data_IF_165289570976
#
_entry.id   IF_165289570976
#
_cell.length_a   1.000
_cell.length_b   1.000
_cell.length_c   1.000
_cell.angle_alpha   90.00
_cell.angle_beta   90.00
_cell.angle_gamma   90.00
#
_symmetry.space_group_name_H-M   'P 1'
#
loop_
_entity.id
_entity.type
_entity.pdbx_description
1 polymer ?
#
# COMPACT_ATOMS: atom_id res chain seq x y z
N UNK A 1 18.21 16.04 -7.34
CA UNK A 1 18.22 15.22 -6.05
C UNK A 1 16.99 14.21 -7.59
N UNK A 2 17.19 12.91 -8.06
CA UNK A 2 16.44 12.11 -7.69
C UNK A 2 15.01 11.81 -7.12
N UNK A 3 13.81 11.44 -7.97
CA UNK A 3 12.62 11.52 -6.30
C UNK A 3 13.39 10.09 -6.15
N UNK A 4 13.63 9.08 -6.23
CA UNK A 4 14.23 7.99 -5.80
C UNK A 4 14.56 8.34 -4.11
N UNK A 5 16.04 9.24 -4.25
CA UNK A 5 16.84 9.60 -3.67
C UNK A 5 16.32 10.36 -2.95
N UNK A 6 15.11 11.49 -2.70
CA UNK A 6 14.31 12.50 -1.92
C UNK A 6 13.07 11.03 -1.33
N UNK A 7 12.66 9.95 -2.29
CA UNK A 7 12.15 9.00 -0.94
C UNK A 7 12.88 8.33 -0.04
N UNK A 8 13.79 7.99 -0.15
CA UNK A 8 15.11 7.15 0.42
C UNK A 8 15.14 8.39 1.78
N UNK A 9 15.41 9.52 1.27
CA UNK A 9 15.47 10.37 2.30
C UNK A 9 14.40 10.82 3.47
N UNK A 10 13.35 10.86 2.81
CA UNK A 10 12.65 11.21 3.64
C UNK A 10 12.14 9.99 4.59
N UNK A 11 12.26 8.76 3.77
CA UNK A 11 12.11 7.50 4.20
C UNK A 11 12.69 6.95 5.93
N UNK A 12 14.37 7.61 5.42
CA UNK A 12 15.29 7.51 6.41
C UNK A 12 14.83 8.28 7.65
N UNK A 13 14.40 9.39 6.96
CA UNK A 13 14.35 10.53 8.19
C UNK A 13 13.38 10.58 9.07
N UNK A 14 12.38 9.95 8.78
CA UNK A 14 10.93 9.29 9.42
C UNK A 14 11.32 7.48 10.11
N UNK A 15 11.89 7.18 9.74
CA UNK A 15 11.49 5.95 10.16
C UNK A 15 12.91 5.51 11.06
N UNK A 16 14.52 6.53 10.94
CA UNK A 16 15.50 5.56 11.90
C UNK A 16 15.92 7.01 12.23
N UNK A 17 15.87 8.28 11.53
CA UNK A 17 16.44 9.83 12.26
C UNK A 17 15.26 10.03 13.43
N UNK A 18 13.80 9.21 13.29
CA UNK A 18 12.44 9.67 13.82
C UNK A 18 12.26 11.45 13.96
N UNK A 19 13.26 11.66 12.68
CA UNK A 19 12.37 13.42 12.40
C UNK A 19 11.49 13.74 11.40
N UNK A 20 10.11 13.74 11.69
CA UNK A 20 9.03 13.94 10.41
C UNK A 20 8.99 15.27 9.76
N UNK A 21 10.03 16.32 10.44
CA UNK A 21 9.82 17.16 9.84
C UNK A 21 10.70 17.66 8.43
N UNK A 22 12.27 17.13 9.04
CA UNK A 22 13.34 16.49 7.65
C UNK A 22 12.26 15.50 6.73
N UNK A 23 11.65 14.77 7.49
CA UNK A 23 11.15 13.59 6.40
C UNK A 23 10.16 14.27 5.47
N UNK A 24 9.07 14.86 6.04
CA UNK A 24 8.32 15.50 4.96
C UNK A 24 8.90 16.91 3.94
N UNK A 25 10.38 17.41 4.47
CA UNK A 25 11.14 18.22 3.69
C UNK A 25 11.40 17.81 2.44
N UNK A 26 11.79 16.63 2.35
CA UNK A 26 12.39 15.64 1.53
C UNK A 26 11.70 16.03 0.54
N UNK A 27 10.20 15.15 1.11
CA UNK A 27 9.42 15.33 0.42
C UNK A 27 8.80 16.47 -0.49
N UNK A 28 8.71 17.26 -0.06
CA UNK A 28 7.96 18.84 -0.22
C UNK A 28 9.05 19.54 -1.70
N UNK A 29 10.26 19.26 -1.30
CA UNK A 29 11.01 19.81 -2.18
C UNK A 29 11.31 18.91 -3.68
N UNK A 30 11.09 17.51 -3.66
CA UNK A 30 10.77 16.86 -4.43
C UNK A 30 9.49 17.09 -5.50
N UNK A 31 8.40 17.71 -4.88
CA UNK A 31 7.00 18.04 -5.51
C UNK A 31 7.31 19.38 -6.20
N UNK A 32 7.90 20.01 -5.36
CA UNK A 32 8.36 21.59 -6.16
C UNK A 32 9.39 21.40 -7.31
N UNK A 33 9.91 20.27 -7.86
CA UNK A 33 10.30 20.06 -9.02
C UNK A 33 9.53 19.32 -9.92
N UNK A 34 8.83 18.46 -8.87
CA UNK A 34 7.43 17.64 -10.14
C UNK A 34 6.40 17.06 -9.28
N UNK A 35 5.79 18.11 -9.08
CA UNK A 35 4.63 18.34 -9.02
C UNK A 35 3.48 17.38 -8.94
N UNK A 36 3.00 16.77 -10.12
CA UNK A 36 1.80 15.93 -10.60
C UNK A 36 2.52 14.32 -10.10
N UNK A 37 3.41 13.55 -9.46
CA UNK A 37 4.13 12.61 -9.15
C UNK A 37 3.06 12.35 -8.04
N UNK A 38 2.37 11.39 -8.43
CA UNK A 38 0.81 10.69 -7.57
C UNK A 38 1.46 10.57 -6.27
N UNK A 39 2.66 9.20 -6.28
CA UNK A 39 3.38 8.71 -5.27
C UNK A 39 4.10 9.92 -4.24
N UNK A 40 4.64 10.58 -4.56
CA UNK A 40 5.40 11.95 -3.91
C UNK A 40 4.26 12.78 -3.28
N UNK A 41 2.85 12.82 -3.62
CA UNK A 41 1.73 13.25 -3.10
C UNK A 41 1.41 11.99 -2.36
N UNK A 42 1.05 11.32 -2.19
CA UNK A 42 1.17 10.01 -1.19
C UNK A 42 1.89 10.02 0.11
N UNK A 43 3.15 10.46 -0.23
CA UNK A 43 4.06 10.05 0.62
C UNK A 43 4.15 11.34 1.64
N UNK A 44 3.88 12.58 0.92
CA UNK A 44 3.10 14.02 1.56
C UNK A 44 1.81 13.80 2.57
N UNK A 45 0.82 12.91 1.98
CA UNK A 45 -0.19 12.38 2.44
C UNK A 45 0.30 11.93 3.97
N UNK A 46 1.08 11.06 3.97
CA UNK A 46 1.29 10.06 5.02
C UNK A 46 2.36 10.59 6.27
N UNK A 47 2.94 11.81 6.08
CA UNK A 47 4.13 12.46 6.38
C UNK A 47 3.41 13.56 7.15
N UNK A 48 3.06 14.02 6.68
CA UNK A 48 1.94 15.51 6.80
C UNK A 48 1.79 15.75 8.64
N UNK A 49 0.62 14.68 8.81
CA UNK A 49 0.17 14.79 10.26
C UNK A 49 1.30 14.37 11.28
N UNK A 50 2.08 14.01 10.84
CA UNK A 50 3.65 14.23 11.89
C UNK A 50 4.34 15.25 12.06
N UNK A 51 4.20 16.59 11.30
CA UNK A 51 4.69 17.96 11.09
C UNK A 51 3.54 18.75 12.08
N UNK A 52 4.18 19.43 12.80
CA UNK A 52 3.64 20.56 13.54
C UNK A 52 2.43 21.56 12.33
N UNK A 53 1.32 21.92 12.09
CA UNK A 53 0.68 22.64 11.42
C UNK A 53 0.57 22.25 9.76
N UNK A 54 1.11 20.79 9.50
CA UNK A 54 0.77 20.77 8.19
C UNK A 54 -0.63 20.44 7.62
N UNK A 55 -0.98 20.46 7.16
CA UNK A 55 -2.39 20.43 6.73
C UNK A 55 -2.89 18.98 5.59
N UNK A 56 -2.62 18.08 5.81
CA UNK A 56 -3.03 17.00 4.62
C UNK A 56 -3.42 17.10 4.04
N UNK A 57 -5.14 18.12 4.32
CA UNK A 57 -6.29 18.10 3.50
C UNK A 57 -5.86 18.81 1.68
N UNK A 58 -4.89 19.64 2.15
CA UNK A 58 -4.00 20.43 0.29
C UNK A 58 -3.57 19.38 -0.44
N UNK A 59 -2.86 18.22 -0.12
CA UNK A 59 -2.18 17.08 -0.65
C UNK A 59 -3.35 16.05 -0.59
N UNK A 60 -4.19 15.84 -0.15
CA UNK A 60 -5.54 15.24 -0.53
C UNK A 60 -6.20 15.47 -1.35
N UNK A 61 -6.34 17.01 -1.37
CA UNK A 61 -7.37 17.63 -2.66
C UNK A 61 -6.75 17.47 -3.64
N UNK A 62 -5.28 17.93 -3.81
CA UNK A 62 -4.35 17.50 -5.09
C UNK A 62 -4.55 15.93 -5.31
N UNK A 63 -4.11 15.08 -5.03
CA UNK A 63 -3.93 13.80 -5.01
C UNK A 63 -5.84 12.99 -5.89
N UNK A 64 -6.63 13.62 -5.18
CA UNK A 64 -8.10 13.30 -5.64
C UNK A 64 -7.99 14.30 -6.97
N UNK A 65 -7.16 15.38 -7.81
CA UNK A 65 -7.21 15.52 -8.69
C UNK A 65 -6.55 14.97 -9.49
N UNK A 66 -5.28 14.13 -9.34
CA UNK A 66 -4.38 13.54 -10.01
C UNK A 66 -4.85 12.22 -10.27
N UNK A 67 -5.51 11.24 -9.87
CA UNK A 67 -5.89 10.24 -9.75
C UNK A 67 -7.69 10.16 -8.92
N UNK A 68 -8.30 11.01 -9.88
CA UNK A 68 -9.45 10.21 -10.18
C UNK A 68 -10.02 8.64 -9.83
N UNK A 69 -10.68 8.26 -9.23
CA UNK A 69 -11.13 7.08 -9.20
C UNK A 69 -10.13 6.17 -7.52
N UNK A 70 -9.23 6.75 -7.17
CA UNK A 70 -8.42 5.88 -6.48
C UNK A 70 -9.34 6.28 -4.48
N UNK A 71 -9.70 5.30 -3.34
CA UNK A 71 -10.04 5.26 -2.45
C UNK A 71 -9.16 5.83 -1.33
N UNK A 72 -7.75 5.87 -1.60
CA UNK A 72 -6.82 5.88 -0.78
C UNK A 72 -6.72 7.50 -0.05
N UNK A 73 -7.36 8.21 -0.79
CA UNK A 73 -7.89 9.28 -0.36
C UNK A 73 -8.36 9.85 0.69
N UNK A 74 -9.34 8.54 1.09
CA UNK A 74 -10.50 8.78 1.72
C UNK A 74 -10.00 8.43 3.06
N UNK A 75 -9.12 7.70 3.59
CA UNK A 75 -8.24 7.19 4.92
C UNK A 75 -7.70 8.43 5.57
N UNK A 76 -7.29 9.59 5.23
CA UNK A 76 -7.00 10.57 5.88
C UNK A 76 -8.36 11.13 7.01
N UNK A 77 -8.93 11.60 5.97
CA UNK A 77 -10.43 12.35 6.28
C UNK A 77 -10.99 11.72 6.78
N UNK A 78 -11.13 9.90 6.88
CA UNK A 78 -11.93 9.35 7.97
C UNK A 78 -12.02 9.63 9.26
N UNK A 79 -10.18 8.73 9.17
CA UNK A 79 -9.49 8.23 10.44
C UNK A 79 -10.07 9.75 11.57
N UNK A 80 -9.59 10.80 10.80
CA UNK A 80 -9.85 12.58 11.51
C UNK A 80 -11.25 12.91 11.82
N UNK A 81 -12.64 12.37 10.87
CA UNK A 81 -14.10 12.17 11.14
C UNK A 81 -14.24 11.42 12.06
N UNK A 82 -13.84 10.82 12.44
CA UNK A 82 -13.42 9.33 13.56
C UNK A 82 -13.14 10.21 14.77
N UNK A 83 -11.78 10.39 14.46
CA UNK A 83 -11.14 10.84 16.05
C UNK A 83 -11.92 12.16 16.19
N UNK A 84 -12.92 12.62 15.45
CA UNK A 84 -13.54 13.96 16.64
C UNK A 84 -15.11 13.32 16.52
N UNK A 85 -15.48 11.95 16.58
CA UNK A 85 -16.90 11.49 16.88
C UNK A 85 -18.02 12.12 15.87
N UNK A 86 -17.25 12.84 14.70
CA UNK A 86 -18.47 13.26 13.61
C UNK A 86 -18.81 12.10 12.52
N UNK A 87 -19.55 11.31 13.10
CA UNK A 87 -20.71 10.09 12.38
C UNK A 87 -21.14 10.66 11.67
N UNK A 88 -21.46 12.13 11.17
CA UNK A 88 -22.13 12.85 10.23
C UNK A 88 -21.11 12.68 8.82
N UNK A 89 -19.59 13.16 9.30
CA UNK A 89 -18.71 12.97 8.04
C UNK A 89 -18.28 11.88 8.18
N UNK A 90 -18.18 10.92 9.38
CA UNK A 90 -17.69 9.49 8.85
C UNK A 90 -18.62 8.90 7.64
N UNK A 91 -19.62 8.92 7.50
CA UNK A 91 -20.66 8.86 6.84
C UNK A 91 -20.68 8.96 5.27
N UNK A 92 -20.34 10.26 5.43
CA UNK A 92 -20.05 10.93 3.76
C UNK A 92 -18.73 10.55 3.15
N UNK A 93 -17.99 10.07 4.00
CA UNK A 93 -16.72 10.16 3.93
C UNK A 93 -16.39 8.38 3.47
N UNK A 94 -17.52 7.47 4.01
CA UNK A 94 -17.63 6.18 3.64
C UNK A 94 -18.31 5.71 2.03
N UNK A 95 -19.59 6.98 1.98
CA UNK A 95 -20.22 6.85 0.64
C UNK A 95 -19.13 7.24 -0.43
N UNK A 96 -18.38 8.35 -0.03
CA UNK A 96 -17.50 8.68 -0.89
C UNK A 96 -16.55 7.68 -1.52
N UNK A 97 -16.15 6.76 -0.62
CA UNK A 97 -14.76 5.45 -0.39
C UNK A 97 -15.38 4.64 -1.56
N UNK A 98 -16.79 4.64 -1.23
CA UNK A 98 -17.57 3.52 -1.73
C UNK A 98 -17.80 3.37 -2.88
N UNK A 99 -17.72 4.54 -3.37
CA UNK A 99 -18.03 4.73 -4.95
C UNK A 99 -16.53 4.90 -6.10
N UNK A 100 -15.81 4.64 -5.17
CA UNK A 100 -14.38 4.25 -6.20
C UNK A 100 -13.97 3.48 -6.81
N UNK A 101 -12.42 3.31 -7.69
CA UNK A 101 -12.18 2.36 -8.42
C UNK A 101 -11.43 1.50 -7.73
N UNK A 102 -10.69 1.87 -7.19
CA UNK A 102 -9.52 1.33 -6.28
C UNK A 102 -9.11 2.09 -5.22
N UNK A 103 -7.65 1.49 -4.88
CA UNK A 103 -7.26 1.86 -3.65
C UNK A 103 -5.83 1.17 -3.83
N UNK A 104 -5.02 2.56 -4.31
CA UNK A 104 -3.48 2.69 -4.76
C UNK A 104 -2.86 3.20 -3.86
N UNK A 105 -1.62 2.71 -3.07
CA UNK A 105 -0.61 3.21 -2.30
C UNK A 105 0.69 3.68 -2.58
N UNK A 106 0.98 2.99 -4.11
CA UNK A 106 1.34 3.16 -5.14
C UNK A 106 2.66 2.02 -4.80
N UNK A 107 2.87 1.08 -4.35
CA UNK A 107 3.73 0.51 -3.77
C UNK A 107 4.44 -0.27 -4.49
N UNK A 108 4.51 -0.23 -5.72
CA UNK A 108 5.65 -1.00 -6.69
C UNK A 108 6.45 0.40 -7.03
N UNK A 109 5.79 1.20 -7.46
CA UNK A 109 6.52 2.62 -7.81
C UNK A 109 7.62 3.45 -7.14
N UNK A 110 6.88 3.03 -5.29
CA UNK A 110 7.90 3.94 -4.52
C UNK A 110 8.95 3.01 -3.96
N UNK A 111 8.62 1.49 -3.94
CA UNK A 111 9.42 0.03 -3.89
C UNK A 111 10.79 0.29 -4.59
N UNK A 112 10.18 0.39 -5.96
CA UNK A 112 11.30 0.21 -7.19
C UNK A 112 12.35 1.45 -6.89
N UNK A 113 11.85 2.69 -6.85
CA UNK A 113 12.36 4.07 -7.07
C UNK A 113 13.44 3.90 -5.77
N UNK A 114 12.93 3.89 -4.89
CA UNK A 114 13.77 3.96 -3.15
C UNK A 114 14.81 2.49 -2.87
N UNK A 115 14.76 1.43 -3.53
CA UNK A 115 15.17 0.14 -3.44
C UNK A 115 16.22 1.00 -4.46
N UNK A 116 16.30 1.30 -5.92
CA UNK A 116 17.05 1.68 -6.70
C UNK A 116 18.13 2.49 -6.42
N UNK A 117 17.64 3.74 -5.39
CA UNK A 117 18.51 4.74 -5.17
C UNK A 117 19.22 4.51 -3.79
N UNK A 118 19.00 3.51 -3.00
CA UNK A 118 19.32 3.45 -1.61
C UNK A 118 20.39 2.36 -2.07
N UNK A 119 20.11 0.64 -3.39
CA UNK A 119 21.57 0.35 -3.38
C UNK A 119 22.83 0.94 -4.42
N UNK A 120 22.42 2.25 -4.94
CA UNK A 120 23.67 2.98 -5.32
C UNK A 120 24.49 4.03 -3.75
N UNK A 121 23.73 3.99 -3.01
CA UNK A 121 24.47 4.24 -2.10
C UNK A 121 24.81 3.34 -1.05
N UNK A 122 24.98 2.01 -0.89
CA UNK A 122 25.53 0.82 -0.06
C UNK A 122 27.38 1.75 -1.06
N UNK A 123 28.08 1.93 0.05
CA UNK A 123 29.46 1.82 0.38
C UNK A 123 29.54 0.42 0.74
N UNK A 124 31.05 -0.04 0.13
CA UNK A 124 31.68 -1.15 -0.61
C UNK A 124 31.15 -2.40 0.64
N UNK A 125 30.98 -3.68 0.10
CA UNK A 125 30.23 -4.63 0.78
C UNK A 125 31.01 -4.97 2.16
N UNK A 126 29.70 -4.83 3.18
CA UNK A 126 30.48 -5.52 4.36
C UNK A 126 30.47 -6.81 4.06
N UNK A 127 31.68 -7.51 4.89
CA UNK A 127 32.28 -8.88 5.19
C UNK A 127 31.57 -10.00 4.79
N UNK A 128 30.33 -9.88 4.98
CA UNK A 128 29.23 -10.95 5.59
C UNK A 128 28.22 -10.61 4.42
N UNK A 129 28.11 -11.09 2.95
CA UNK A 129 26.72 -10.87 2.56
C UNK A 129 25.93 -12.29 1.49
N UNK A 130 25.31 -13.23 2.17
CA UNK A 130 24.28 -13.77 1.62
C UNK A 130 23.20 -13.07 0.35
N UNK A 131 23.15 -12.05 0.46
CA UNK A 131 22.50 -10.96 -0.42
C UNK A 131 23.48 -9.72 -1.11
N UNK A 132 23.02 -9.47 -2.02
CA UNK A 132 23.65 -7.94 -2.82
C UNK A 132 23.30 -7.14 -2.28
N UNK A 133 23.57 -5.56 -2.67
CA UNK A 133 22.98 -4.35 -2.47
C UNK A 133 21.67 -3.96 -2.99
N UNK A 134 21.11 -4.20 -4.03
CA UNK A 134 19.91 -3.86 -4.43
C UNK A 134 18.94 -5.51 -3.62
N UNK A 135 19.18 -6.54 -3.28
CA UNK A 135 18.85 -7.74 -2.20
C UNK A 135 18.41 -6.61 -1.05
N UNK A 136 19.49 -6.36 -0.30
CA UNK A 136 19.38 -5.33 0.93
C UNK A 136 18.44 -3.96 0.52
N UNK A 137 18.83 -3.27 0.14
CA UNK A 137 17.98 -2.40 -0.30
C UNK A 137 16.44 -2.35 -0.16
N UNK A 138 16.41 -3.42 -1.24
CA UNK A 138 14.58 -3.96 -1.37
C UNK A 138 14.04 -4.42 0.23
N UNK A 139 14.71 -4.93 0.85
CA UNK A 139 14.46 -5.01 2.46
C UNK A 139 14.01 -3.86 3.25
N UNK A 140 15.16 -3.00 2.93
CA UNK A 140 15.34 -1.80 4.22
C UNK A 140 13.72 -0.63 3.34
N UNK A 141 14.10 -0.78 1.96
CA UNK A 141 13.19 0.17 1.37
C UNK A 141 11.44 -0.25 1.52
N UNK A 142 11.23 -2.09 1.81
CA UNK A 142 10.10 -2.59 2.79
C UNK A 142 9.63 -2.28 3.49
N UNK A 143 10.44 -2.49 4.41
CA UNK A 143 10.56 -1.97 5.50
C UNK A 143 10.08 -0.57 5.87
N UNK A 144 10.78 0.29 5.60
CA UNK A 144 10.30 1.44 5.88
C UNK A 144 8.97 1.73 4.96
N UNK A 145 8.43 1.46 3.76
CA UNK A 145 7.47 1.56 3.34
C UNK A 145 6.24 1.12 3.67
N UNK A 146 6.44 -0.21 4.60
CA UNK A 146 5.28 -0.52 5.12
C UNK A 146 4.94 0.05 6.60
N UNK A 147 5.61 0.98 6.76
CA UNK A 147 5.41 1.77 8.08
C UNK A 147 4.68 3.02 7.96
N UNK A 148 5.26 3.27 6.44
CA UNK A 148 4.47 4.91 6.09
C UNK A 148 3.47 4.94 5.02
N UNK A 149 4.10 3.69 4.06
CA UNK A 149 2.99 4.12 2.74
C UNK A 149 1.62 3.87 2.97
N UNK A 150 1.72 2.32 3.61
CA UNK A 150 0.69 1.71 3.97
C UNK A 150 -0.28 2.48 4.94
N UNK A 151 -1.73 2.86 4.95
CA UNK A 151 -2.42 3.59 5.97
C UNK A 151 -2.91 2.64 6.68
N UNK A 152 -3.40 2.96 7.76
CA UNK A 152 -4.19 2.05 9.21
C UNK A 152 -5.58 1.78 8.61
N UNK A 153 -5.90 0.55 8.18
CA UNK A 153 -7.26 -0.11 8.02
C UNK A 153 -8.04 0.04 9.22
N UNK A 154 -8.12 0.57 10.27
CA UNK A 154 -8.72 0.09 11.75
C UNK A 154 -10.34 0.87 11.72
N UNK A 155 -10.23 1.92 11.48
CA UNK A 155 -11.44 3.00 10.81
C UNK A 155 -12.25 2.70 9.65
N UNK A 156 -12.09 1.68 8.98
CA UNK A 156 -12.87 0.96 8.23
C UNK A 156 -12.97 -0.55 8.07
N UNK A 157 -12.01 -1.13 9.15
CA UNK A 157 -12.51 -2.50 9.79
C UNK A 157 -13.36 -1.78 11.12
N UNK A 158 -13.87 -1.12 11.40
CA UNK A 158 -14.74 -0.69 12.55
C UNK A 158 -16.28 -0.40 11.98
N UNK A 159 -16.03 0.51 11.06
CA UNK A 159 -17.01 1.40 10.42
C UNK A 159 -18.06 -0.15 9.87
N UNK A 160 -17.01 -0.99 9.00
CA UNK A 160 -17.86 -2.67 8.24
C UNK A 160 -17.78 -3.53 9.33
N UNK A 161 -17.82 -3.73 10.71
CA UNK A 161 -18.20 -4.51 11.61
C UNK A 161 -19.25 -5.09 11.14
N UNK A 162 -19.07 -6.64 12.08
CA UNK A 162 -20.67 -7.64 11.98
C UNK A 162 -21.82 -6.93 12.47
N UNK A 163 -21.53 -6.01 13.54
CA UNK A 163 -22.51 -4.97 13.99
C UNK A 163 -22.97 -4.63 13.15
N UNK A 164 -22.54 -3.69 12.41
CA UNK A 164 -23.06 -2.25 11.81
C UNK A 164 -23.89 -2.86 10.90
N UNK A 165 -23.04 -4.20 9.90
CA UNK A 165 -23.31 -4.55 8.88
C UNK A 165 -24.64 -5.55 8.89
N UNK A 166 -24.79 -5.39 10.25
CA UNK A 166 -26.54 -6.11 10.30
C UNK A 166 -27.40 -4.94 9.64
N UNK A 167 -27.30 -3.66 9.49
CA UNK A 167 -27.67 -2.73 8.70
C UNK A 167 -27.92 -2.96 7.03
N UNK A 168 -28.72 -2.94 6.68
CA UNK A 168 -28.71 -3.73 5.29
C UNK A 168 -27.96 -2.68 4.10
N UNK A 169 -28.35 -0.92 5.03
CA UNK A 169 -27.70 0.12 3.78
C UNK A 169 -26.13 0.27 3.96
N UNK A 170 -25.86 -0.28 5.38
CA UNK A 170 -24.20 0.12 5.58
C UNK A 170 -23.74 -1.62 5.29
N UNK A 171 -24.37 -2.62 5.23
CA UNK A 171 -23.68 -3.75 4.56
C UNK A 171 -23.18 -3.07 3.10
N UNK A 172 -24.31 -2.83 2.30
CA UNK A 172 -24.30 -2.57 0.87
C UNK A 172 -23.25 -1.77 0.73
N UNK A 173 -22.80 -0.30 1.24
CA UNK A 173 -22.19 0.60 1.57
C UNK A 173 -20.63 -0.85 1.90
N UNK A 174 -20.49 -0.88 2.63
CA UNK A 174 -19.17 -2.00 2.78
C UNK A 174 -18.79 -2.83 2.14
N UNK A 175 -19.53 -3.46 1.32
CA UNK A 175 -19.51 -4.20 0.00
C UNK A 175 -18.81 -3.40 -1.23
N UNK A 176 -19.31 -2.67 -0.88
CA UNK A 176 -18.54 -1.52 -2.68
C UNK A 176 -17.22 -1.06 -1.67
N UNK A 177 -17.14 -0.50 -0.46
CA UNK A 177 -15.98 -0.53 -0.09
C UNK A 177 -15.03 -1.51 -0.11
N UNK A 178 -15.31 -2.80 0.15
CA UNK A 178 -14.78 -3.95 -0.22
C UNK A 178 -14.47 -4.35 -1.30
N UNK A 179 -15.16 -3.84 -2.22
CA UNK A 179 -14.66 -4.42 -4.26
C UNK A 179 -13.42 -3.25 -4.11
N UNK A 180 -13.85 -1.80 -4.26
CA UNK A 180 -12.44 -0.63 -3.78
C UNK A 180 -11.26 -1.50 -3.58
N UNK A 181 -10.96 -1.98 -2.23
CA UNK A 181 -10.15 -2.63 -1.55
C UNK A 181 -9.51 -4.09 -2.32
N UNK A 182 -10.29 -4.69 -2.67
CA UNK A 182 -10.15 -5.56 -3.22
C UNK A 182 -9.00 -5.50 -5.03
N UNK A 183 -9.54 -3.86 -5.44
CA UNK A 183 -8.73 -4.08 -6.71
C UNK A 183 -7.61 -2.76 -6.29
N UNK A 184 -7.43 -2.84 -5.21
CA UNK A 184 -5.31 -2.21 -4.38
C UNK A 184 -4.51 -2.85 -5.13
N UNK A 185 -3.49 -2.27 -4.56
CA UNK A 185 -2.23 -2.33 -5.59
C UNK A 185 -1.26 -3.12 -4.32
N UNK A 186 -1.86 -3.15 -3.09
CA UNK A 186 -0.95 -4.22 -2.31
C UNK A 186 -1.70 -5.55 -1.37
N UNK A 187 -1.29 -6.81 -1.16
CA UNK A 187 -2.28 -8.22 -0.66
C UNK A 187 -2.56 -7.26 0.34
N UNK A 188 -2.33 -6.30 1.26
CA UNK A 188 -2.38 -5.76 2.59
C UNK A 188 -4.27 -5.21 2.57
N UNK A 189 -4.25 -3.96 1.72
CA UNK A 189 -5.33 -3.60 0.73
C UNK A 189 -6.59 -4.92 0.52
N UNK A 190 -6.52 -5.83 -0.34
CA UNK A 190 -7.28 -6.67 -0.91
C UNK A 190 -7.93 -7.72 0.18
N UNK A 191 -6.45 -8.05 1.14
CA UNK A 191 -7.09 -8.75 2.06
C UNK A 191 -7.99 -8.62 3.35
N UNK A 192 -8.01 -6.96 3.32
CA UNK A 192 -8.97 -6.35 3.94
C UNK A 192 -10.24 -6.16 3.89
N UNK A 193 -10.24 -5.74 2.10
CA UNK A 193 -11.44 -5.90 1.55
C UNK A 193 -11.66 -6.69 1.49
N UNK A 194 -10.92 -8.50 1.35
CA UNK A 194 -12.43 -9.29 1.27
C UNK A 194 -12.56 -9.59 2.89
N UNK A 195 -11.95 -9.09 3.74
CA UNK A 195 -12.56 -9.43 5.10
C UNK A 195 -13.62 -8.58 5.77
N UNK A 196 -13.56 -7.53 5.05
CA UNK A 196 -14.83 -6.31 4.70
C UNK A 196 -15.83 -7.42 4.41
N UNK A 197 -15.84 -8.17 3.12
CA UNK A 197 -17.07 -8.62 1.88
C UNK A 197 -17.45 -9.65 3.13
N UNK A 198 -16.53 -10.27 3.84
CA UNK A 198 -17.32 -11.62 4.65
C UNK A 198 -17.97 -11.09 5.79
N UNK A 199 -17.79 -10.00 6.10
CA UNK A 199 -18.25 -9.59 7.42
C UNK A 199 -19.96 -8.90 6.41
N UNK A 200 -19.96 -8.13 5.49
CA UNK A 200 -21.06 -7.90 4.68
C UNK A 200 -21.86 -8.77 3.72
N UNK A 201 -21.40 -9.83 3.64
CA UNK A 201 -22.27 -10.57 3.21
C UNK A 201 -23.41 -11.25 3.92
N UNK A 202 -23.73 -11.26 5.42
CA UNK A 202 -24.55 -11.78 6.05
C UNK A 202 -23.91 -13.66 6.13
N UNK A 203 -24.57 -14.13 7.18
CA UNK A 203 -24.24 -15.73 7.46
C UNK A 203 -25.16 -16.55 6.11
N UNK A 204 -24.06 -17.45 6.18
CA UNK A 204 -24.58 -18.45 5.00
C UNK A 204 -25.05 -18.05 3.38
N UNK A 205 -24.20 -17.21 2.73
CA UNK A 205 -24.14 -16.65 1.64
C UNK A 205 -23.30 -17.66 0.62
N UNK A 206 -23.79 -18.07 -0.25
CA UNK A 206 -22.26 -18.86 -1.20
C UNK A 206 -21.27 -17.81 -1.64
N UNK A 207 -21.63 -16.61 -1.80
CA UNK A 207 -20.85 -15.78 -1.22
C UNK A 207 -19.24 -15.67 -0.55
N UNK A 208 -19.84 -16.02 0.61
CA UNK A 208 -18.77 -16.48 2.03
C UNK A 208 -17.65 -17.42 0.95
N UNK A 209 -18.42 -18.53 0.90
CA UNK A 209 -17.24 -19.66 0.02
C UNK A 209 -16.18 -19.07 -1.15
N UNK A 210 -16.87 -18.47 -2.02
CA UNK A 210 -16.08 -17.98 -2.99
C UNK A 210 -14.87 -16.82 -1.97
N UNK A 211 -15.61 -16.23 -1.43
CA UNK A 211 -14.77 -15.21 -0.52
C UNK A 211 -13.28 -15.51 0.26
N UNK A 212 -13.62 -16.53 0.67
CA UNK A 212 -12.76 -17.66 1.85
C UNK A 212 -11.77 -18.48 0.46
N UNK A 213 -11.87 -19.09 -0.67
CA UNK A 213 -11.43 -19.41 -1.42
C UNK A 213 -10.60 -18.55 -2.19
N UNK A 214 -11.01 -17.13 -2.65
CA UNK A 214 -10.10 -16.20 -2.99
C UNK A 214 -8.85 -15.31 -1.87
N UNK A 215 -9.50 -15.95 -0.46
CA UNK A 215 -8.33 -15.65 0.71
C UNK A 215 -7.48 -16.46 0.48
N UNK A 216 -7.81 -17.66 0.38
CA UNK A 216 -6.71 -18.63 0.45
C UNK A 216 -6.11 -18.91 -1.01
N UNK A 217 -6.34 -18.46 -1.58
CA UNK A 217 -5.91 -18.30 -3.62
C UNK A 217 -4.79 -17.03 -2.62
N UNK A 218 -4.97 -15.87 -2.16
CA UNK A 218 -4.21 -14.36 -2.39
C UNK A 218 -2.84 -15.05 -1.39
N UNK A 219 -3.32 -15.38 -0.22
CA UNK A 219 -2.56 -16.44 0.58
C UNK A 219 -1.02 -17.17 -0.10
N UNK A 220 -1.84 -18.30 -0.37
CA UNK A 220 -1.09 -18.74 -1.37
C UNK A 220 0.11 -18.35 -2.04
N UNK A 221 -0.69 -17.39 -3.16
CA UNK A 221 0.00 -16.82 -4.17
C UNK A 221 0.99 -15.71 -3.15
N UNK A 222 1.27 -15.03 -2.36
CA UNK A 222 1.65 -13.75 -1.39
C UNK A 222 2.99 -15.24 -1.10
N UNK A 223 3.02 -16.53 0.06
CA UNK A 223 3.23 -16.82 0.48
C UNK A 223 4.68 -17.84 -0.08
N UNK A 224 4.15 -18.19 -1.35
CA UNK A 224 4.62 -19.34 -2.37
C UNK A 224 5.92 -18.42 -2.98
N UNK A 225 5.09 -16.60 -3.73
CA UNK A 225 6.27 -16.08 -4.48
C UNK A 225 7.03 -15.69 -3.36
N UNK A 226 7.37 -14.81 -1.89
CA UNK A 226 8.09 -15.08 -1.14
C UNK A 226 9.10 -15.97 -0.92
N UNK A 227 8.79 -17.45 -0.21
CA UNK A 227 9.42 -18.31 -0.32
C UNK A 227 10.43 -18.63 -1.74
N UNK A 228 9.48 -18.36 -2.49
CA UNK A 228 10.96 -18.50 -4.12
C UNK A 228 11.49 -17.39 -4.24
N UNK A 229 11.33 -16.40 -3.90
CA UNK A 229 12.30 -15.31 -3.96
C UNK A 229 13.56 -15.04 -2.82
N UNK A 230 12.76 -15.77 -1.74
CA UNK A 230 13.98 -15.87 -0.55
C UNK A 230 15.31 -17.43 -0.83
N UNK A 231 14.60 -18.35 -1.68
CA UNK A 231 15.39 -19.59 -1.90
C UNK A 231 16.44 -19.53 -3.20
N UNK A 232 16.26 -18.30 -3.87
CA UNK A 232 16.90 -18.38 -5.20
C UNK A 232 18.38 -17.96 -4.92
N UNK A 233 19.11 -19.02 -5.56
CA UNK A 233 21.19 -19.15 -5.58
C UNK A 233 21.44 -17.75 -6.31
N UNK A 234 20.53 -16.65 -7.21
CA UNK A 234 20.70 -15.84 -7.52
C UNK A 234 20.41 -14.43 -7.09
N UNK A 235 19.91 -14.08 -5.90
CA UNK A 235 19.40 -13.39 -5.22
C UNK A 235 19.24 -12.05 -5.70
N UNK A 236 20.43 -11.74 -6.08
CA UNK A 236 20.67 -10.14 -6.71
C UNK A 236 19.79 -9.91 -8.06
N UNK A 237 20.27 -11.33 -8.63
CA UNK A 237 19.64 -10.73 -9.83
C UNK A 237 18.49 -10.99 -10.09
N UNK A 238 17.74 -11.65 -9.31
CA UNK A 238 16.45 -12.02 -9.09
C UNK A 238 15.51 -10.45 -8.41
N UNK A 239 16.28 -10.05 -7.60
CA UNK A 239 16.12 -8.62 -7.28
C UNK A 239 15.75 -7.50 -8.53
N UNK A 240 16.96 -7.55 -9.08
CA UNK A 240 16.90 -6.92 -10.31
C UNK A 240 15.70 -6.84 -11.58
N UNK A 241 15.32 -8.25 -11.53
CA UNK A 241 14.85 -8.86 -12.55
C UNK A 241 12.60 -8.47 -11.61
N UNK A 242 12.55 -8.63 -10.24
CA UNK A 242 11.64 -8.22 -9.57
C UNK A 242 10.80 -6.57 -10.02
N UNK A 243 12.71 -5.73 -9.60
CA UNK A 243 12.34 -4.16 -9.40
C UNK A 243 12.11 -3.66 -11.17
N UNK A 244 11.92 -4.72 -12.23
CA UNK A 244 12.07 -4.10 -13.60
C UNK A 244 9.77 -4.70 -13.62
N UNK A 245 10.10 -5.82 -13.12
CA UNK A 245 8.16 -6.34 -12.98
C UNK A 245 7.72 -4.89 -12.29
N UNK A 246 8.07 -4.63 -10.92
CA UNK A 246 7.36 -3.54 -10.12
C UNK A 246 7.53 -2.11 -10.87
N UNK A 247 8.46 -1.48 -11.97
CA UNK A 247 8.09 -0.84 -12.57
C UNK A 247 7.02 -0.62 -13.57
N UNK A 248 6.98 -1.58 -14.02
CA UNK A 248 5.74 -2.12 -15.46
C UNK A 248 4.38 -2.48 -14.60
N UNK A 249 4.39 -3.29 -13.70
CA UNK A 249 2.90 -3.54 -13.09
C UNK A 249 2.42 -3.08 -11.54
N UNK A 250 1.05 -2.26 -12.01
CA UNK A 250 0.33 -1.57 -11.23
C UNK A 250 0.31 -2.21 -9.72
N UNK A 251 0.11 -3.28 -9.65
CA UNK A 251 -0.08 -4.31 -8.14
C UNK A 251 1.01 -5.30 -7.65
N UNK A 252 1.12 -5.36 -6.36
CA UNK A 252 1.76 -6.16 -5.30
C UNK A 252 1.87 -7.71 -6.12
N UNK A 253 0.51 -7.83 -6.16
CA UNK A 253 0.06 -9.13 -6.34
C UNK A 253 0.53 -10.03 -7.92
N UNK A 254 0.26 -8.90 -9.18
CA UNK A 254 0.68 -9.19 -10.34
C UNK A 254 2.11 -9.25 -10.78
N UNK A 255 3.18 -8.91 -9.79
CA UNK A 255 4.22 -9.39 -9.54
C UNK A 255 4.86 -10.43 -8.88
N UNK A 256 3.66 -10.94 -7.80
CA UNK A 256 3.95 -12.32 -7.30
C UNK A 256 3.51 -13.32 -8.33
N UNK A 257 2.53 -13.04 -9.04
CA UNK A 257 1.86 -13.96 -9.99
C UNK A 257 3.11 -14.21 -11.26
N UNK A 258 3.53 -13.03 -11.61
CA UNK A 258 4.88 -13.20 -13.07
C UNK A 258 6.13 -14.17 -12.32
N UNK A 259 6.41 -13.99 -11.26
CA UNK A 259 7.39 -14.39 -10.28
C UNK A 259 6.93 -16.25 -10.41
N UNK A 260 5.71 -16.59 -9.68
CA UNK A 260 5.22 -17.82 -9.57
C UNK A 260 4.91 -18.50 -11.53
N UNK A 261 4.70 -17.86 -12.36
CA UNK A 261 4.49 -18.38 -13.65
C UNK A 261 5.91 -18.37 -14.26
N UNK A 262 7.29 -17.77 -13.47
CA UNK A 262 8.23 -18.08 -13.93
C UNK A 262 9.04 -19.20 -13.30
N UNK A 263 8.61 -19.50 -12.02
CA UNK A 263 8.89 -21.04 -11.31
C UNK A 263 8.35 -22.58 -11.77
N UNK A 264 7.11 -21.63 -12.64
CA UNK A 264 6.13 -22.58 -13.09
C UNK A 264 5.76 -23.28 -11.68
N UNK A 265 5.39 -22.61 -10.95
CA UNK A 265 4.89 -22.80 -9.79
C UNK A 265 3.06 -22.70 -10.48
N UNK A 266 2.11 -23.51 -9.48
CA UNK A 266 0.79 -23.41 -9.79
C UNK A 266 0.37 -21.95 -9.23
N UNK A 267 -0.72 -21.62 -9.65
CA UNK A 267 -1.64 -20.31 -9.19
C UNK A 267 -2.39 -20.82 -7.89
N UNK A 268 -2.67 -21.68 -7.81
CA UNK A 268 -3.60 -21.85 -6.55
C UNK A 268 -3.50 -23.08 -6.01
N UNK A 269 -3.72 -23.24 -4.64
CA UNK A 269 -3.61 -24.81 -3.42
C UNK A 269 -3.80 -25.63 -4.15
N UNK A 270 -3.58 -26.52 -4.01
CA UNK A 270 -3.54 -28.32 -4.60
C UNK A 270 -4.95 -28.49 -3.37
#
# INVERSE_FOLDING_TARGET
MSHGAAIVAALRASQVERDPARAFAHVRRALEQDPDRKELVWLAIRLCPDVPRCDPAVYEARLRKLDPGNGVVWMGPLARAQGRGDDAAATQILEALSRETRFDVYWNALLSEAALALSTQAQQPAPRILNGPLTNAINDASTWLSAVAVPSFTGLANACSHERTRNATVAERCRNIARVLQQGDTYAAEAVGIGIAQRAAGDDSPAIIALAEHAAVLSYQHDTARVLLEQQLEREKMSAERIELMKKLRREQDVSLAVLRWAGVPLTPK
#
